data_IF_092766547620
#
_entry.id   IF_092766547620
#
_cell.length_a   1.000
_cell.length_b   1.000
_cell.length_c   1.000
_cell.angle_alpha   90.00
_cell.angle_beta   90.00
_cell.angle_gamma   90.00
#
_symmetry.space_group_name_H-M   'P 1'
#
loop_
_entity.id
_entity.type
_entity.pdbx_description
1 polymer ?
#
# COMPACT_ATOMS: atom_id res chain seq x y z
N UNK A 1 -46.92 -4.83 3.90
CA UNK A 1 -47.64 -3.57 3.80
C UNK A 1 -46.83 -2.87 2.61
N UNK A 2 -47.95 -2.37 1.77
CA UNK A 2 -47.87 -1.50 1.10
C UNK A 2 -47.42 -0.01 1.31
N UNK A 3 -46.58 0.05 1.43
CA UNK A 3 -46.24 1.56 2.09
C UNK A 3 -46.65 2.87 0.98
N UNK A 4 -47.47 3.55 1.18
CA UNK A 4 -47.90 5.03 0.28
C UNK A 4 -47.05 6.11 1.09
N UNK A 5 -46.39 6.85 0.28
CA UNK A 5 -45.80 7.85 0.56
C UNK A 5 -46.31 9.37 -0.14
N UNK A 6 -46.59 10.34 0.67
CA UNK A 6 -47.54 11.47 -0.60
C UNK A 6 -46.66 12.14 -1.57
N UNK A 7 -45.39 12.42 -1.30
CA UNK A 7 -44.60 13.00 -1.90
C UNK A 7 -43.18 13.09 -1.73
N UNK A 8 -42.38 12.38 -3.10
CA UNK A 8 -41.05 11.96 -2.82
C UNK A 8 -40.22 13.89 -3.73
N UNK A 9 -39.45 14.17 -3.15
CA UNK A 9 -38.92 15.51 -4.08
C UNK A 9 -37.88 15.26 -4.48
N UNK A 10 -37.64 14.81 -5.83
CA UNK A 10 -36.41 14.60 -6.67
C UNK A 10 -35.88 16.16 -7.34
N UNK A 11 -34.57 16.10 -7.25
CA UNK A 11 -33.77 16.88 -8.33
C UNK A 11 -32.65 16.36 -8.55
N UNK A 12 -32.34 16.62 -9.96
CA UNK A 12 -30.82 16.20 -10.78
C UNK A 12 -31.13 14.40 -10.47
N UNK A 13 -31.75 14.11 -10.50
CA UNK A 13 -31.66 12.40 -9.93
C UNK A 13 -31.27 12.29 -8.59
N UNK A 14 -31.26 12.89 -7.70
CA UNK A 14 -31.46 12.50 -6.49
C UNK A 14 -32.60 13.05 -5.67
N UNK A 15 -32.83 11.79 -4.51
CA UNK A 15 -34.10 12.30 -3.67
C UNK A 15 -33.40 13.65 -2.13
N UNK A 16 -34.39 14.19 -2.93
CA UNK A 16 -33.65 15.54 -2.00
C UNK A 16 -34.50 15.56 -0.70
N UNK A 17 -35.91 15.21 -0.69
CA UNK A 17 -36.44 15.44 0.48
C UNK A 17 -38.15 14.60 0.21
N UNK A 18 -38.50 14.38 1.52
CA UNK A 18 -40.04 13.42 1.38
C UNK A 18 -41.20 14.51 2.48
N UNK A 19 -42.46 14.33 2.01
CA UNK A 19 -43.13 15.06 2.30
C UNK A 19 -44.10 14.16 2.77
N UNK A 20 -44.97 14.08 4.26
CA UNK A 20 -46.34 13.13 4.99
C UNK A 20 -46.91 14.45 5.07
N UNK A 21 -48.14 14.27 4.38
CA UNK A 21 -49.85 15.71 4.59
C UNK A 21 -50.61 14.60 5.73
N UNK A 22 -50.97 15.71 6.53
CA UNK A 22 -52.09 15.26 7.39
C UNK A 22 -53.61 16.36 6.82
N UNK A 23 -54.25 15.73 7.76
CA UNK A 23 -55.38 16.47 7.43
C UNK A 23 -55.83 17.57 8.48
N UNK A 24 -56.33 18.85 7.75
CA UNK A 24 -56.30 20.09 8.37
C UNK A 24 -56.12 20.33 10.00
N UNK A 25 -57.11 19.32 10.45
CA UNK A 25 -57.11 19.26 11.80
C UNK A 25 -56.55 18.88 12.82
N UNK A 26 -55.56 18.22 12.62
CA UNK A 26 -54.75 17.22 13.32
C UNK A 26 -52.51 18.01 13.21
N UNK A 27 -51.88 17.76 14.47
CA UNK A 27 -51.27 18.76 14.43
C UNK A 27 -50.13 18.75 13.23
N UNK A 28 -49.39 19.77 12.85
CA UNK A 28 -48.15 19.87 11.96
C UNK A 28 -47.25 18.67 11.87
N UNK A 29 -47.21 17.83 12.87
CA UNK A 29 -46.33 16.79 13.53
C UNK A 29 -46.00 16.04 13.04
N UNK A 30 -48.03 15.43 13.27
CA UNK A 30 -48.44 13.76 13.12
C UNK A 30 -48.20 13.24 12.33
N UNK A 31 -47.67 13.52 11.10
CA UNK A 31 -46.95 12.90 9.79
C UNK A 31 -45.57 12.50 10.11
N UNK A 32 -44.63 12.48 10.92
CA UNK A 32 -43.73 12.97 11.32
C UNK A 32 -43.21 11.43 11.81
N UNK A 33 -43.40 10.97 12.37
CA UNK A 33 -43.10 9.63 12.35
C UNK A 33 -42.63 8.98 11.53
N UNK A 34 -44.21 8.62 10.58
CA UNK A 34 -44.14 7.86 9.54
C UNK A 34 -43.44 8.32 8.01
N UNK A 35 -43.16 9.89 7.90
CA UNK A 35 -42.03 10.65 7.36
C UNK A 35 -40.55 9.84 7.65
N UNK A 36 -40.05 10.16 9.15
CA UNK A 36 -39.21 9.54 9.47
C UNK A 36 -39.14 8.05 8.98
N UNK A 37 -40.08 6.97 9.26
CA UNK A 37 -39.90 5.91 8.96
C UNK A 37 -39.26 5.57 7.17
N UNK A 38 -40.00 6.66 6.41
CA UNK A 38 -39.92 6.47 4.65
C UNK A 38 -38.38 7.36 4.38
N UNK A 39 -37.92 7.88 5.02
CA UNK A 39 -36.85 8.97 5.00
C UNK A 39 -35.45 7.93 5.22
N UNK A 40 -35.73 6.95 6.24
CA UNK A 40 -34.49 5.67 6.75
C UNK A 40 -35.34 5.04 5.49
N UNK A 41 -36.22 4.72 5.04
CA UNK A 41 -36.05 2.74 4.08
C UNK A 41 -35.79 3.74 2.51
N UNK A 42 -35.66 5.01 2.32
CA UNK A 42 -35.12 5.95 0.92
C UNK A 42 -33.74 6.58 1.12
N UNK A 43 -33.24 6.52 2.39
CA UNK A 43 -32.03 7.04 2.38
C UNK A 43 -31.91 8.89 2.15
N UNK A 44 -33.55 9.33 2.51
CA UNK A 44 -33.57 11.13 2.58
C UNK A 44 -33.36 11.10 3.56
N UNK A 45 -32.35 12.84 3.55
CA UNK A 45 -32.26 13.58 4.98
C UNK A 45 -32.84 13.87 5.52
N UNK A 46 -33.52 15.57 4.43
CA UNK A 46 -34.75 15.99 4.88
C UNK A 46 -36.32 15.35 4.58
N UNK A 47 -36.93 15.52 5.91
CA UNK A 47 -38.30 14.91 5.87
C UNK A 47 -39.08 16.16 5.96
N UNK A 48 -40.69 15.98 5.94
CA UNK A 48 -41.55 16.95 6.20
C UNK A 48 -42.81 16.53 6.51
N UNK A 49 -43.86 17.18 7.49
CA UNK A 49 -44.55 17.12 7.92
C UNK A 49 -45.49 17.87 7.81
N UNK A 50 -46.85 18.05 7.03
CA UNK A 50 -47.53 19.08 6.94
C UNK A 50 -48.53 18.80 7.25
N UNK A 51 -50.05 19.54 7.91
CA UNK A 51 -51.69 19.75 7.66
C UNK A 51 -52.07 20.68 6.68
N UNK A 52 -51.62 21.28 5.81
CA UNK A 52 -52.02 22.36 5.06
C UNK A 52 -51.58 23.94 5.44
N UNK A 53 -51.99 24.04 6.67
CA UNK A 53 -51.58 25.42 7.22
C UNK A 53 -50.00 25.70 8.02
N UNK A 54 -49.24 24.68 8.14
CA UNK A 54 -48.08 24.66 8.71
C UNK A 54 -47.24 23.55 8.11
N UNK A 55 -45.40 23.89 8.06
CA UNK A 55 -44.98 22.46 7.81
C UNK A 55 -43.27 22.99 8.50
N UNK A 56 -43.45 21.27 9.11
CA UNK A 56 -42.51 20.69 10.00
C UNK A 56 -41.56 20.61 8.84
N UNK A 57 -40.10 20.75 9.45
CA UNK A 57 -38.76 20.52 8.37
C UNK A 57 -38.08 19.30 9.65
N UNK A 58 -38.04 18.43 9.18
CA UNK A 58 -36.86 17.51 9.94
C UNK A 58 -35.48 16.90 8.96
N UNK A 59 -34.37 17.20 9.77
CA UNK A 59 -33.27 17.17 8.98
C UNK A 59 -32.27 15.52 9.98
N UNK A 60 -32.86 14.59 9.29
CA UNK A 60 -32.61 13.54 9.69
C UNK A 60 -30.86 13.29 10.13
N UNK A 61 -30.13 13.84 9.68
CA UNK A 61 -28.83 13.56 10.12
C UNK A 61 -28.30 14.13 11.26
N UNK A 62 -28.82 15.55 11.53
CA UNK A 62 -28.92 16.37 12.94
C UNK A 62 -29.62 15.98 14.00
N UNK A 63 -30.80 15.29 13.53
CA UNK A 63 -31.46 14.58 14.28
C UNK A 63 -32.34 15.69 15.34
N UNK A 64 -32.67 16.89 14.13
CA UNK A 64 -33.16 18.03 14.67
C UNK A 64 -34.58 18.37 13.66
N UNK A 65 -35.92 19.47 14.44
CA UNK A 65 -36.55 19.70 13.66
C UNK A 65 -37.18 21.28 14.21
N UNK A 66 -37.43 22.11 12.77
CA UNK A 66 -38.00 23.11 12.90
C UNK A 66 -39.37 23.56 12.33
N UNK A 67 -40.17 24.66 12.74
CA UNK A 67 -41.53 24.88 11.94
C UNK A 67 -40.38 25.81 10.58
N UNK A 68 -41.22 25.97 9.71
CA UNK A 68 -40.83 26.49 8.51
C UNK A 68 -42.15 27.28 7.60
N UNK A 69 -41.57 28.84 7.12
CA UNK A 69 -42.96 29.85 6.44
C UNK A 69 -42.79 28.84 5.32
N UNK A 70 -42.13 28.18 4.34
CA UNK A 70 -42.58 27.70 3.14
C UNK A 70 -41.06 26.79 3.14
N UNK A 71 -41.09 25.74 1.82
CA UNK A 71 -40.31 24.69 1.40
C UNK A 71 -39.00 25.70 0.97
N UNK A 72 -38.02 25.17 1.28
CA UNK A 72 -36.96 25.55 0.56
C UNK A 72 -37.28 25.06 -1.07
N UNK A 73 -36.26 25.55 -1.79
CA UNK A 73 -36.17 25.49 -3.48
C UNK A 73 -35.58 23.89 -3.91
N UNK A 74 -35.98 23.43 -4.60
CA UNK A 74 -35.06 22.63 -5.05
C UNK A 74 -33.68 22.35 -5.46
N UNK A 75 -32.59 23.62 -5.46
CA UNK A 75 -31.56 23.90 -5.36
C UNK A 75 -31.08 24.11 -4.29
N UNK A 76 -32.20 25.05 -3.54
CA UNK A 76 -31.37 25.00 -2.09
C UNK A 76 -31.64 23.17 -1.18
N UNK A 77 -32.85 22.75 -1.65
CA UNK A 77 -32.71 21.82 -0.82
C UNK A 77 -31.09 20.78 -1.38
N UNK A 78 -31.26 20.99 -2.77
CA UNK A 78 -30.28 19.83 -3.01
C UNK A 78 -29.11 20.21 -2.70
N UNK A 79 -28.70 21.83 -2.24
CA UNK A 79 -27.27 22.18 -2.19
C UNK A 79 -27.26 21.90 -0.53
N UNK A 80 -28.18 21.79 0.04
CA UNK A 80 -28.33 21.38 1.86
C UNK A 80 -27.92 19.92 1.77
N UNK A 81 -28.17 18.85 0.88
CA UNK A 81 -28.04 17.51 0.85
C UNK A 81 -26.42 17.27 0.59
N UNK A 82 -25.97 18.16 -0.18
CA UNK A 82 -25.03 18.71 -1.05
C UNK A 82 -23.62 18.87 -0.20
N UNK A 83 -24.51 20.36 0.36
CA UNK A 83 -23.17 21.14 0.83
C UNK A 83 -22.89 20.57 2.27
N UNK A 84 -23.80 19.69 3.20
CA UNK A 84 -23.32 18.87 4.34
C UNK A 84 -22.63 17.40 3.83
N UNK A 85 -22.13 17.12 2.57
CA UNK A 85 -21.76 15.99 3.04
C UNK A 85 -20.14 16.27 3.65
N UNK A 86 -19.95 15.49 4.59
CA UNK A 86 -18.42 15.68 5.30
C UNK A 86 -17.74 15.79 4.99
N UNK A 87 -16.67 16.06 5.18
CA UNK A 87 -15.20 15.76 3.97
C UNK A 87 -15.23 14.44 4.00
N UNK A 88 -15.53 13.16 4.90
CA UNK A 88 -15.55 12.22 5.02
C UNK A 88 -16.31 11.58 3.76
N UNK A 89 -17.64 12.47 3.48
CA UNK A 89 -18.51 11.50 2.65
C UNK A 89 -17.76 11.85 1.07
N UNK A 90 -17.50 13.24 0.69
CA UNK A 90 -16.96 13.89 -0.31
C UNK A 90 -15.48 12.66 -0.85
N UNK A 91 -14.51 12.46 0.22
CA UNK A 91 -13.46 11.58 0.50
C UNK A 91 -13.71 10.12 0.29
N UNK A 92 -14.78 9.63 0.52
CA UNK A 92 -15.76 8.50 0.44
C UNK A 92 -15.73 8.48 -1.10
N UNK A 93 -16.71 9.47 -1.78
CA UNK A 93 -17.64 9.36 -2.83
C UNK A 93 -16.43 9.60 -3.88
N UNK A 94 -15.88 10.16 -4.01
CA UNK A 94 -14.50 10.84 -5.15
C UNK A 94 -14.59 9.11 -5.71
N UNK A 95 -14.38 9.17 -6.83
CA UNK A 95 -14.77 7.83 -7.72
C UNK A 95 -12.79 7.26 -8.22
N UNK A 96 -12.74 5.87 -7.51
CA UNK A 96 -11.33 5.43 -8.23
C UNK A 96 -11.48 5.62 -9.85
N UNK A 97 -10.08 5.59 -9.61
CA UNK A 97 -9.68 6.10 -11.50
C UNK A 97 -9.60 4.71 -12.26
N UNK A 98 -10.36 4.59 -13.75
CA UNK A 98 -10.14 3.49 -14.31
C UNK A 98 -9.68 4.08 -15.31
N UNK A 99 -8.54 3.65 -16.07
CA UNK A 99 -8.00 3.80 -17.32
C UNK A 99 -6.86 2.93 -17.89
N UNK A 100 -7.35 2.43 -19.18
CA UNK A 100 -7.10 1.63 -20.13
C UNK A 100 -7.20 0.01 -19.40
N UNK A 101 -6.76 -1.04 -19.09
CA UNK A 101 -6.64 -2.12 -18.46
C UNK A 101 -6.55 -1.99 -17.28
N UNK A 102 -6.48 -0.84 -16.08
CA UNK A 102 -6.17 -1.18 -14.76
C UNK A 102 -7.79 -0.66 -14.26
N UNK A 103 -8.31 -2.15 -14.06
CA UNK A 103 -9.37 -1.97 -13.17
C UNK A 103 -9.28 -2.38 -12.21
N UNK A 104 -9.87 -1.24 -10.92
CA UNK A 104 -9.62 -1.65 -9.28
C UNK A 104 -10.39 -3.36 -9.31
N UNK A 105 -9.85 -4.02 -8.99
CA UNK A 105 -10.26 -5.37 -8.25
C UNK A 105 -10.74 -4.90 -7.07
N UNK A 106 -12.20 -6.05 -6.67
CA UNK A 106 -12.72 -5.71 -5.70
C UNK A 106 -12.25 -5.76 -4.08
N UNK A 107 -11.11 -6.34 -3.95
CA UNK A 107 -10.18 -6.37 -2.53
C UNK A 107 -9.89 -5.16 -2.62
N UNK A 108 -9.52 -4.49 -3.77
CA UNK A 108 -8.48 -2.88 -4.00
C UNK A 108 -9.68 -1.62 -3.42
N UNK A 109 -10.27 -2.42 -4.14
CA UNK A 109 -11.51 -0.69 -4.03
C UNK A 109 -11.77 -1.06 -2.38
N UNK A 110 -11.95 -2.28 -1.91
CA UNK A 110 -11.97 -2.27 -0.34
C UNK A 110 -11.22 -1.48 -0.10
N UNK A 111 -9.79 -1.94 0.29
CA UNK A 111 -8.59 -1.48 0.61
C UNK A 111 -8.24 0.06 0.58
N UNK A 112 -8.87 0.45 -0.33
CA UNK A 112 -8.90 1.83 -0.75
C UNK A 112 -9.83 2.80 0.10
N UNK A 113 -11.13 2.15 -0.24
CA UNK A 113 -12.16 2.82 0.86
C UNK A 113 -11.51 2.44 2.64
N UNK A 114 -11.28 1.57 2.97
CA UNK A 114 -10.98 1.48 4.07
C UNK A 114 -10.25 2.42 4.79
N UNK A 115 -9.01 2.68 3.63
CA UNK A 115 -7.71 3.66 4.08
C UNK A 115 -8.58 4.79 3.97
N UNK A 116 -8.98 5.58 3.26
CA UNK A 116 -9.31 6.50 3.00
C UNK A 116 -10.26 7.26 4.09
N UNK A 117 -11.09 5.85 4.40
CA UNK A 117 -12.51 6.45 5.28
C UNK A 117 -11.04 6.35 7.06
N UNK A 118 -10.37 5.87 7.20
CA UNK A 118 -9.54 5.76 8.23
C UNK A 118 -9.06 7.27 8.37
N UNK A 119 -8.45 7.34 7.26
CA UNK A 119 -7.40 9.22 7.09
C UNK A 119 -9.07 10.34 7.12
N UNK A 120 -9.98 10.05 6.65
CA UNK A 120 -10.95 10.78 6.89
C UNK A 120 -11.62 10.81 8.13
N UNK A 121 -11.93 9.80 9.05
CA UNK A 121 -11.63 9.65 10.68
C UNK A 121 -10.65 10.37 11.20
N UNK A 122 -9.51 10.94 10.98
CA UNK A 122 -8.41 11.79 11.19
C UNK A 122 -7.51 10.88 12.06
N UNK A 123 -7.64 9.50 11.20
CA UNK A 123 -6.82 8.34 12.16
C UNK A 123 -4.97 9.04 11.25
N UNK A 124 -4.22 9.23 12.04
CA UNK A 124 -2.34 9.41 11.48
C UNK A 124 -1.80 8.51 11.36
N UNK A 125 -2.15 7.07 11.71
CA UNK A 125 -1.36 5.80 11.07
C UNK A 125 -2.09 4.78 10.95
N UNK A 126 -2.44 4.35 9.32
CA UNK A 126 -3.08 3.61 8.68
C UNK A 126 -2.29 2.13 8.27
N UNK A 127 -2.95 1.27 8.82
CA UNK A 127 -2.21 -0.08 7.82
C UNK A 127 -2.99 -0.52 7.01
N UNK A 128 -2.21 -1.40 5.63
CA UNK A 128 -3.04 -2.25 5.42
C UNK A 128 -1.72 -3.13 4.98
N UNK A 129 -2.76 -4.59 4.82
CA UNK A 129 -1.68 -5.84 5.02
C UNK A 129 -2.66 -6.68 3.70
N UNK A 130 -1.45 -6.71 2.52
CA UNK A 130 -1.99 -7.40 1.37
C UNK A 130 -1.17 -8.18 0.97
N UNK A 131 -1.28 -9.49 0.67
CA UNK A 131 0.13 -10.69 -0.19
C UNK A 131 0.85 -9.75 -1.07
N UNK A 132 1.53 -10.65 -1.57
CA UNK A 132 2.45 -9.97 -2.42
C UNK A 132 1.60 -10.10 -3.90
N UNK A 133 1.82 -9.35 -4.79
CA UNK A 133 1.17 -9.78 -6.09
C UNK A 133 -0.65 -8.95 -6.21
N UNK A 134 -0.79 -8.21 -4.98
CA UNK A 134 -2.33 -8.20 -4.92
C UNK A 134 -2.75 -6.50 -5.40
N UNK A 135 -0.92 -5.84 -5.63
CA UNK A 135 -1.10 -4.63 -6.36
C UNK A 135 -1.19 -3.43 -5.20
N UNK A 136 -0.62 -3.58 -4.52
CA UNK A 136 0.16 -2.61 -3.11
C UNK A 136 0.09 -0.62 -3.46
N UNK A 137 0.98 -1.09 -5.14
CA UNK A 137 1.27 0.74 -4.99
C UNK A 137 0.11 0.80 -5.79
N UNK A 138 -0.59 0.12 -6.68
CA UNK A 138 -1.92 0.49 -7.31
C UNK A 138 -2.83 0.77 -6.72
N UNK A 139 -2.99 0.57 -5.05
CA UNK A 139 -3.90 0.93 -3.96
C UNK A 139 -3.32 2.03 -3.52
N UNK A 140 -2.02 1.88 -3.82
CA UNK A 140 -1.13 3.92 -2.48
C UNK A 140 -1.90 4.97 -3.64
N UNK A 141 -1.72 4.20 -5.54
CA UNK A 141 -1.93 5.39 -6.34
C UNK A 141 -3.19 5.29 -6.65
N UNK A 142 -4.29 4.98 -6.00
CA UNK A 142 -5.88 4.86 -6.35
C UNK A 142 -5.79 6.24 -4.91
N UNK A 143 -5.08 5.66 -3.41
CA UNK A 143 -5.22 6.99 -2.62
C UNK A 143 -4.96 8.42 -2.60
N UNK A 144 -3.69 7.85 -3.45
CA UNK A 144 -3.27 9.20 -3.81
C UNK A 144 -3.72 10.52 -4.72
N UNK A 145 -4.48 9.79 -5.64
CA UNK A 145 -5.39 10.18 -6.90
C UNK A 145 -6.52 10.86 -6.07
N UNK A 146 -7.35 10.12 -5.52
CA UNK A 146 -8.40 10.84 -4.58
C UNK A 146 -7.89 12.13 -3.76
N UNK A 147 -6.62 11.86 -3.45
CA UNK A 147 -6.33 13.11 -2.37
C UNK A 147 -6.10 14.02 -3.29
N UNK A 148 -5.54 13.87 -4.15
CA UNK A 148 -5.07 15.22 -5.28
C UNK A 148 -6.14 15.28 -6.51
N UNK A 149 -7.26 14.93 -6.05
CA UNK A 149 -8.27 15.16 -7.24
C UNK A 149 -9.46 16.09 -6.07
N UNK A 150 -9.07 16.12 -4.65
CA UNK A 150 -9.99 16.41 -3.81
C UNK A 150 -8.72 17.40 -2.99
N UNK A 151 -8.10 17.65 -3.48
CA UNK A 151 -6.98 19.05 -3.22
C UNK A 151 -7.02 19.00 -1.18
N UNK A 152 -7.09 17.72 -0.77
CA UNK A 152 -7.22 17.45 0.48
C UNK A 152 -5.91 17.78 1.11
N UNK A 153 -5.85 18.05 2.25
CA UNK A 153 -4.56 18.42 3.07
C UNK A 153 -4.50 17.42 4.83
N UNK A 154 -3.69 17.58 5.09
CA UNK A 154 -4.03 17.19 6.66
C UNK A 154 -4.57 18.43 7.71
N UNK A 155 -4.15 19.63 7.16
CA UNK A 155 -4.05 21.44 7.66
C UNK A 155 -5.30 21.63 7.48
N UNK A 156 -6.43 20.45 6.68
CA UNK A 156 -8.12 21.46 6.15
C UNK A 156 -8.04 22.55 4.93
N UNK A 157 -7.10 22.89 4.67
CA UNK A 157 -6.25 23.83 3.64
C UNK A 157 -7.10 22.64 2.09
N UNK A 158 -7.97 23.94 1.68
CA UNK A 158 -8.23 23.44 -0.02
C UNK A 158 -6.90 23.13 -0.78
N UNK A 159 -6.08 22.60 -0.78
CA UNK A 159 -4.78 22.50 -1.58
C UNK A 159 -4.51 21.36 -1.96
N UNK A 160 -2.81 21.10 -3.37
CA UNK A 160 -2.86 19.82 -3.70
C UNK A 160 -2.29 19.83 -2.36
N UNK A 161 -1.85 18.42 -2.28
CA UNK A 161 -1.30 17.70 -1.08
C UNK A 161 0.28 17.23 -1.56
N UNK A 162 1.02 17.40 -0.42
CA UNK A 162 2.16 16.55 -0.50
C UNK A 162 2.11 15.56 -0.30
N UNK A 163 2.73 14.66 -0.74
CA UNK A 163 3.05 12.98 -0.67
C UNK A 163 4.32 12.62 -0.66
N UNK A 164 5.09 11.71 0.37
CA UNK A 164 5.91 11.56 0.14
C UNK A 164 5.91 9.41 0.17
N UNK A 165 6.48 9.40 -0.87
CA UNK A 165 6.42 8.00 -1.12
C UNK A 165 7.94 6.98 -0.79
N UNK A 166 8.26 6.14 0.32
CA UNK A 166 9.28 5.77 0.75
C UNK A 166 8.98 4.17 0.20
N UNK A 167 10.12 3.87 0.29
CA UNK A 167 10.71 2.48 -0.47
C UNK A 167 12.15 1.49 0.31
N UNK A 168 11.88 0.44 0.22
CA UNK A 168 13.11 0.13 1.15
C UNK A 168 14.65 -0.12 -0.51
N UNK A 169 14.37 -0.15 -1.72
CA UNK A 169 15.62 -0.01 -3.04
C UNK A 169 14.70 0.72 -3.84
N UNK A 170 16.19 1.33 -4.50
CA UNK A 170 15.11 1.51 -6.07
C UNK A 170 15.13 1.07 -7.17
N UNK A 171 14.65 -0.38 -6.89
CA UNK A 171 13.41 -0.86 -8.36
C UNK A 171 12.28 -0.70 -7.70
N UNK A 172 11.76 -0.62 -6.62
CA UNK A 172 10.61 -0.52 -6.17
C UNK A 172 10.15 1.24 -6.26
N UNK A 173 10.85 1.69 -5.77
CA UNK A 173 10.93 3.13 -6.12
C UNK A 173 10.21 3.27 -7.85
N UNK A 174 10.85 2.82 -8.58
CA UNK A 174 11.50 3.04 -10.18
C UNK A 174 9.98 2.49 -10.58
N UNK A 175 9.31 1.23 -10.17
CA UNK A 175 8.48 0.21 -10.27
C UNK A 175 7.07 1.22 -9.43
N UNK A 176 6.97 1.89 -8.47
CA UNK A 176 5.98 2.51 -8.23
C UNK A 176 5.47 3.91 -8.79
N UNK A 177 6.90 4.66 -9.38
CA UNK A 177 6.96 5.61 -10.67
C UNK A 177 6.06 5.28 -11.72
N UNK A 178 6.65 4.02 -12.53
CA UNK A 178 6.04 3.55 -13.42
C UNK A 178 4.43 3.55 -13.37
N UNK A 179 4.34 3.61 -11.92
CA UNK A 179 2.35 2.79 -11.70
C UNK A 179 1.74 4.27 -11.72
N UNK A 180 2.37 5.51 -11.22
CA UNK A 180 2.21 6.98 -11.39
C UNK A 180 1.97 7.68 -12.36
N UNK A 181 2.82 7.00 -13.71
CA UNK A 181 3.16 7.54 -15.02
C UNK A 181 2.02 8.82 -15.42
N UNK A 182 0.55 8.45 -14.97
CA UNK A 182 -0.71 9.33 -15.58
C UNK A 182 -0.60 10.81 -14.63
N UNK A 183 0.69 10.77 -13.71
CA UNK A 183 0.70 12.15 -13.16
C UNK A 183 2.25 12.61 -13.34
N UNK A 184 2.96 11.92 -14.27
CA UNK A 184 3.91 12.66 -14.13
C UNK A 184 4.78 13.78 -13.81
N UNK A 185 3.91 14.94 -14.36
CA UNK A 185 3.98 15.98 -14.01
C UNK A 185 4.08 16.83 -12.62
N UNK A 186 3.78 15.94 -11.85
CA UNK A 186 4.10 16.15 -10.43
C UNK A 186 4.42 15.34 -9.64
N UNK A 187 5.12 14.51 -10.02
CA UNK A 187 6.36 13.49 -10.01
C UNK A 187 7.70 14.02 -9.55
N UNK A 188 8.76 13.83 -8.58
CA UNK A 188 9.99 13.73 -8.62
C UNK A 188 10.12 12.68 -7.75
N UNK A 189 11.46 11.86 -8.15
CA UNK A 189 12.78 11.03 -7.40
C UNK A 189 13.34 12.14 -6.99
N UNK A 190 13.67 11.96 -5.32
CA UNK A 190 14.23 12.00 -4.38
C UNK A 190 15.50 10.99 -4.44
N UNK A 191 16.73 11.91 -4.79
CA UNK A 191 18.15 10.90 -5.22
C UNK A 191 19.03 11.42 -4.70
N UNK A 192 19.72 10.88 -3.56
CA UNK A 192 20.82 11.59 -3.44
C UNK A 192 22.13 11.93 -4.25
N UNK A 193 22.41 11.57 -5.25
CA UNK A 193 23.38 11.96 -6.34
C UNK A 193 23.10 13.56 -6.76
N UNK A 194 21.54 13.35 -7.03
CA UNK A 194 21.16 14.53 -7.80
C UNK A 194 20.89 15.90 -6.57
N UNK A 195 20.56 15.26 -5.30
CA UNK A 195 20.71 16.56 -4.58
C UNK A 195 22.38 17.03 -4.28
N UNK A 196 23.20 16.22 -4.61
CA UNK A 196 24.41 16.64 -4.55
C UNK A 196 25.03 17.35 -5.85
N UNK A 197 24.57 17.28 -6.67
CA UNK A 197 24.45 18.18 -8.11
C UNK A 197 23.72 19.66 -7.95
N UNK A 198 22.79 19.18 -7.38
CA UNK A 198 22.00 20.46 -6.55
C UNK A 198 22.95 21.40 -5.75
N UNK A 199 24.16 21.43 -5.17
CA UNK A 199 24.52 21.77 -4.08
C UNK A 199 24.19 21.63 -2.61
N UNK A 200 23.33 20.22 -2.88
CA UNK A 200 22.80 19.99 -1.55
C UNK A 200 21.10 20.10 -1.51
N UNK A 201 20.75 21.07 -2.20
CA UNK A 201 19.30 21.42 -1.99
C UNK A 201 18.46 19.90 -2.45
N UNK A 202 17.33 19.82 -1.70
CA UNK A 202 16.42 19.15 -1.90
C UNK A 202 15.32 19.43 -2.67
N UNK A 203 14.30 18.85 -3.65
CA UNK A 203 13.55 19.04 -4.69
C UNK A 203 12.28 19.66 -3.86
N UNK A 204 11.58 20.63 -3.81
CA UNK A 204 9.93 21.37 -3.04
C UNK A 204 9.12 21.18 -4.47
N UNK A 205 9.20 21.55 -4.96
CA UNK A 205 8.33 21.88 -6.23
C UNK A 205 6.79 20.73 -6.57
N UNK A 206 7.40 19.45 -6.28
CA UNK A 206 6.19 18.56 -7.01
C UNK A 206 5.44 18.22 -6.13
N UNK A 207 4.33 17.32 -6.05
CA UNK A 207 3.06 17.15 -5.42
C UNK A 207 3.16 15.88 -4.58
N UNK A 208 4.05 14.73 -5.53
CA UNK A 208 4.86 13.44 -5.46
C UNK A 208 6.03 13.23 -5.37
N UNK A 209 6.45 13.02 -4.10
CA UNK A 209 7.91 12.28 -4.07
C UNK A 209 7.94 11.05 -3.70
N UNK A 210 9.54 10.76 -4.87
CA UNK A 210 9.57 9.09 -4.40
C UNK A 210 11.09 8.97 -3.36
N UNK A 211 11.11 8.18 -2.85
CA UNK A 211 12.68 8.23 -1.98
C UNK A 211 13.08 7.10 -1.75
N UNK A 212 14.13 6.22 -1.62
CA UNK A 212 14.66 5.43 -0.65
C UNK A 212 15.15 6.18 0.40
N UNK A 213 14.97 4.71 1.65
CA UNK A 213 15.39 5.35 2.69
C UNK A 213 16.54 6.34 2.96
N UNK A 214 17.58 5.78 2.31
CA UNK A 214 18.80 5.87 2.45
C UNK A 214 19.61 7.23 1.70
N UNK A 215 18.31 7.36 0.37
CA UNK A 215 18.50 8.89 -0.43
C UNK A 215 18.33 9.49 0.25
N UNK A 216 17.21 9.74 1.44
CA UNK A 216 16.07 11.02 2.22
C UNK A 216 17.23 11.36 3.69
N UNK A 217 17.68 10.10 4.29
CA UNK A 217 18.68 10.26 5.17
C UNK A 217 19.76 10.61 5.22
N UNK A 218 20.50 10.67 3.85
CA UNK A 218 21.50 10.88 3.51
C UNK A 218 23.05 9.81 3.21
N UNK A 219 22.52 8.40 3.79
CA UNK A 219 23.39 7.63 3.56
C UNK A 219 24.81 8.20 4.02
N UNK A 220 25.76 7.51 5.19
CA UNK A 220 26.97 7.04 5.14
C UNK A 220 27.96 7.45 3.67
N UNK A 221 28.59 8.96 4.15
CA UNK A 221 29.41 8.92 3.31
C UNK A 221 30.83 9.91 4.14
N UNK A 222 31.68 9.47 4.78
CA UNK A 222 32.94 9.95 5.47
C UNK A 222 32.41 11.14 5.99
N UNK A 223 32.20 10.74 7.75
CA UNK A 223 31.81 11.74 9.02
C UNK A 223 30.64 12.86 8.75
N UNK A 224 29.77 12.84 7.69
CA UNK A 224 28.99 13.73 7.99
C UNK A 224 27.08 13.06 7.55
N UNK A 225 26.59 12.38 8.70
CA UNK A 225 25.22 12.14 8.41
C UNK A 225 24.21 13.41 7.60
N UNK A 226 23.95 13.42 6.43
CA UNK A 226 23.11 14.44 5.81
C UNK A 226 22.04 14.08 6.02
N UNK A 227 21.12 14.42 6.91
CA UNK A 227 20.05 13.79 6.99
C UNK A 227 18.95 15.56 5.60
N UNK A 228 19.07 14.78 4.79
CA UNK A 228 17.98 15.55 3.75
C UNK A 228 16.62 16.15 4.02
N UNK A 229 16.28 14.98 4.45
CA UNK A 229 14.13 15.54 4.82
C UNK A 229 14.45 16.36 5.99
N UNK A 230 15.42 16.76 6.81
CA UNK A 230 15.00 18.11 7.76
C UNK A 230 15.11 19.36 6.58
N UNK A 231 15.86 19.39 5.45
CA UNK A 231 15.72 20.38 4.89
C UNK A 231 13.69 21.03 4.67
N UNK A 232 13.52 20.01 4.33
CA UNK A 232 11.79 20.02 4.71
C UNK A 232 11.17 20.58 5.85
N UNK A 233 10.34 21.37 5.86
CA UNK A 233 9.39 21.87 7.10
C UNK A 233 8.92 20.62 7.61
N UNK A 234 8.02 20.73 8.93
CA UNK A 234 8.06 19.48 9.56
C UNK A 234 6.43 19.34 9.29
N UNK A 235 5.45 20.14 9.17
CA UNK A 235 4.48 20.34 7.92
C UNK A 235 4.55 20.14 6.29
N UNK A 236 5.25 19.70 5.97
CA UNK A 236 5.87 20.03 4.52
C UNK A 236 4.76 18.58 4.15
N UNK A 237 4.93 17.51 4.69
CA UNK A 237 3.78 16.13 3.56
C UNK A 237 2.52 16.18 4.47
N UNK A 238 2.02 15.80 3.83
CA UNK A 238 0.51 16.03 4.20
C UNK A 238 0.24 14.09 4.38
N UNK A 239 0.82 13.20 3.77
CA UNK A 239 0.52 12.14 3.70
C UNK A 239 1.98 11.19 3.31
N UNK A 240 2.57 10.31 4.02
CA UNK A 240 3.60 9.55 3.91
C UNK A 240 3.23 8.42 3.76
N UNK A 241 3.82 7.18 2.60
CA UNK A 241 3.42 6.23 2.07
C UNK A 241 4.84 4.89 2.50
N UNK A 242 3.93 4.21 2.84
CA UNK A 242 5.84 3.63 3.20
C UNK A 242 5.70 1.88 3.11
N UNK A 243 6.36 1.80 1.33
CA UNK A 243 6.24 -0.08 1.10
C UNK A 243 7.19 -0.95 1.99
N UNK A 244 6.50 -1.76 2.05
CA UNK A 244 7.20 -2.68 2.31
C UNK A 244 7.72 -2.53 4.24
N UNK A 245 6.55 -1.77 4.68
CA UNK A 245 6.84 -0.89 5.99
C UNK A 245 7.60 -2.11 7.33
N UNK A 246 7.19 -3.70 6.98
CA UNK A 246 7.56 -4.49 7.95
C UNK A 246 9.47 -4.64 7.66
N UNK A 247 10.20 -4.19 7.33
CA UNK A 247 11.62 -4.49 6.25
C UNK A 247 12.26 -3.17 6.77
N UNK A 248 13.05 -3.55 8.31
CA UNK A 248 13.56 -2.65 8.97
C UNK A 248 14.65 -3.79 9.07
N UNK A 249 16.09 -3.79 9.15
CA UNK A 249 17.33 -4.13 9.88
C UNK A 249 17.23 -3.28 10.95
N UNK A 250 17.74 -3.85 12.04
CA UNK A 250 17.98 -3.69 13.27
C UNK A 250 19.00 -1.58 13.41
N UNK A 251 19.49 -1.70 12.33
CA UNK A 251 20.49 -0.68 12.28
C UNK A 251 19.66 0.59 11.16
N UNK A 252 18.75 0.08 10.26
CA UNK A 252 17.54 0.62 9.54
C UNK A 252 16.30 1.36 10.10
N UNK A 253 15.99 -0.01 11.33
CA UNK A 253 14.71 1.11 12.19
C UNK A 253 14.78 2.12 12.58
N UNK A 254 15.86 2.83 13.07
CA UNK A 254 16.47 3.99 13.19
C UNK A 254 16.50 5.08 12.71
N UNK A 255 16.55 4.70 11.00
CA UNK A 255 16.90 5.87 10.20
C UNK A 255 14.91 6.28 9.52
N UNK A 256 14.44 5.13 9.39
CA UNK A 256 12.76 5.38 8.90
C UNK A 256 11.91 5.99 9.59
N UNK A 257 12.13 5.49 11.11
CA UNK A 257 11.47 6.10 11.97
C UNK A 257 11.95 7.56 12.42
N UNK A 258 12.95 7.98 12.44
CA UNK A 258 13.51 9.84 12.48
C UNK A 258 13.09 10.46 11.59
N UNK A 259 12.17 10.09 10.22
CA UNK A 259 11.96 10.84 8.97
C UNK A 259 10.36 11.29 9.56
N UNK A 260 9.72 9.81 10.14
CA UNK A 260 8.70 9.74 10.22
C UNK A 260 8.20 10.59 11.25
N UNK A 261 9.10 10.37 12.76
CA UNK A 261 9.06 11.59 13.64
C UNK A 261 8.84 12.73 13.44
N UNK A 262 10.10 13.14 12.31
CA UNK A 262 10.15 14.23 12.19
C UNK A 262 8.95 15.46 10.87
N UNK A 263 7.77 14.54 10.61
CA UNK A 263 7.00 14.44 10.32
C UNK A 263 5.75 14.33 10.93
N UNK A 264 5.72 14.46 12.03
CA UNK A 264 4.65 13.49 13.27
C UNK A 264 3.43 13.46 12.73
N UNK A 265 2.89 14.89 11.76
CA UNK A 265 1.79 15.20 11.78
C UNK A 265 1.05 15.10 10.24
N UNK A 266 1.91 14.47 9.61
CA UNK A 266 1.55 13.67 8.02
C UNK A 266 0.79 12.32 9.14
N UNK A 267 -0.22 12.13 7.84
CA UNK A 267 -1.13 10.60 7.61
C UNK A 267 0.52 9.98 7.10
N UNK A 268 0.52 8.64 7.90
CA UNK A 268 1.46 7.96 7.54
C UNK A 268 0.51 6.45 7.27
N UNK A 269 0.99 5.68 6.23
CA UNK A 269 0.20 4.75 5.52
C UNK A 269 1.33 3.52 5.36
N UNK A 270 1.36 2.43 6.08
CA UNK A 270 2.09 1.46 5.68
C UNK A 270 1.17 0.66 5.14
N UNK A 271 2.16 0.07 3.86
CA UNK A 271 1.50 -1.09 3.07
C UNK A 271 2.94 -2.23 3.53
N UNK A 272 2.55 -3.37 3.71
CA UNK A 272 2.71 -4.51 4.05
C UNK A 272 2.38 -5.88 3.69
N UNK A 273 2.87 -7.07 2.95
CA UNK A 273 2.65 -8.68 2.90
C UNK A 273 2.82 -9.37 3.62
N UNK A 274 3.55 -9.02 4.68
CA UNK A 274 3.29 -9.88 5.94
C UNK A 274 2.37 -10.09 6.86
N UNK A 275 1.56 -10.72 7.48
CA UNK A 275 0.89 -10.60 8.86
C UNK A 275 1.91 -10.38 10.14
N UNK A 276 1.04 -10.23 10.93
CA UNK A 276 1.90 -9.85 12.15
C UNK A 276 2.56 -11.26 12.81
N UNK A 277 4.39 -11.05 13.09
CA UNK A 277 5.06 -12.22 13.38
C UNK A 277 5.90 -11.62 14.48
N UNK A 278 6.63 -12.37 15.54
CA UNK A 278 7.61 -11.70 15.95
C UNK A 278 8.53 -10.63 15.82
N UNK A 279 8.99 -10.90 14.62
CA UNK A 279 9.95 -10.11 13.45
C UNK A 279 9.94 -9.25 13.35
N UNK A 280 8.22 -8.62 13.03
CA UNK A 280 7.92 -6.90 12.61
C UNK A 280 6.83 -6.55 14.05
N UNK A 281 6.86 -6.94 14.75
CA UNK A 281 6.46 -6.43 16.04
C UNK A 281 5.59 -5.24 15.87
N UNK A 282 7.36 -4.26 16.24
CA UNK A 282 7.43 -2.92 15.87
C UNK A 282 6.64 -2.20 14.77
N UNK A 283 6.43 -2.92 13.83
CA UNK A 283 5.73 -1.84 12.63
C UNK A 283 4.17 -2.62 13.01
N UNK A 284 3.42 -2.88 13.71
CA UNK A 284 2.51 -3.14 14.51
C UNK A 284 2.06 -2.08 15.40
N UNK A 285 2.84 -2.11 16.47
CA UNK A 285 2.95 -1.30 17.54
C UNK A 285 2.65 0.34 17.07
N UNK A 286 3.76 0.86 15.83
CA UNK A 286 3.48 2.23 15.34
C UNK A 286 2.34 2.37 14.49
N UNK A 287 1.83 1.27 14.18
CA UNK A 287 0.64 1.94 12.97
C UNK A 287 -0.61 1.04 13.56
N UNK A 288 -0.87 0.34 14.53
CA UNK A 288 -2.00 -0.27 15.57
C UNK A 288 -2.11 -1.68 14.46
N UNK A 289 -3.66 -2.02 14.41
CA UNK A 289 -4.26 -2.85 13.74
C UNK A 289 -4.41 -2.22 12.62
N UNK A 290 -4.15 -3.54 11.45
CA UNK A 290 -4.84 -2.62 9.90
C UNK A 290 -6.16 -2.74 9.76
N UNK A 291 -5.95 -1.73 9.40
CA UNK A 291 -7.80 -1.20 8.75
C UNK A 291 -8.37 -2.22 7.51
N UNK A 292 -7.40 -2.93 6.80
CA UNK A 292 -7.80 -4.12 6.25
C UNK A 292 -6.91 -4.75 5.53
N UNK A 293 -6.97 -6.06 5.53
CA UNK A 293 -6.22 -7.49 5.92
C UNK A 293 -6.52 -8.12 4.07
N UNK A 294 -6.03 -8.73 3.36
CA UNK A 294 -5.91 -9.48 2.51
C UNK A 294 -5.08 -10.41 1.74
N UNK A 295 -5.41 -11.58 3.08
CA UNK A 295 -4.36 -12.89 2.74
C UNK A 295 -4.11 -13.31 1.48
N UNK A 296 -2.73 -13.99 1.28
CA UNK A 296 -2.48 -14.91 0.44
C UNK A 296 -3.60 -16.28 0.23
N UNK A 297 -3.95 -16.44 1.31
CA UNK A 297 -5.21 -17.72 1.11
C UNK A 297 -6.29 -16.81 0.37
N UNK A 298 -6.66 -15.98 0.96
CA UNK A 298 -8.01 -14.71 0.24
C UNK A 298 -7.59 -15.27 -1.64
N UNK A 299 -6.44 -14.40 -1.79
CA UNK A 299 -5.92 -13.88 -3.18
C UNK A 299 -6.07 -15.46 -3.59
N UNK A 300 -5.64 -16.67 -3.54
CA UNK A 300 -5.92 -17.89 -4.39
C UNK A 300 -6.86 -18.24 -4.80
N UNK A 301 -7.62 -18.04 -3.06
CA UNK A 301 -9.35 -18.34 -3.03
C UNK A 301 -10.28 -18.04 -4.53
N UNK A 302 -10.03 -16.30 -4.24
CA UNK A 302 -10.50 -15.48 -5.28
C UNK A 302 -9.83 -15.47 -6.29
N UNK A 303 -9.21 -16.58 -7.11
CA UNK A 303 -8.42 -17.05 -8.46
C UNK A 303 -7.54 -15.43 -8.52
N UNK A 304 -7.11 -14.93 -7.90
CA UNK A 304 -5.82 -13.67 -7.97
C UNK A 304 -4.71 -13.76 -8.16
N UNK A 305 -4.38 -14.84 -7.44
CA UNK A 305 -3.15 -15.39 -7.43
C UNK A 305 -3.09 -16.71 -7.20
N UNK A 306 -1.66 -17.04 -8.05
CA UNK A 306 -1.47 -18.48 -8.40
C UNK A 306 -1.06 -19.10 -7.19
N UNK A 307 -1.63 -20.92 -7.34
CA UNK A 307 -1.80 -21.69 -6.02
C UNK A 307 -0.32 -22.30 -6.19
N UNK A 308 0.53 -22.61 -4.89
CA UNK A 308 1.95 -23.04 -4.92
C UNK A 308 1.71 -24.42 -4.54
N UNK A 309 2.50 -24.97 -4.47
CA UNK A 309 3.27 -25.99 -4.06
C UNK A 309 4.80 -26.00 -3.43
N UNK A 310 4.94 -26.94 -2.22
CA UNK A 310 6.02 -26.79 -1.77
C UNK A 310 6.66 -28.09 -1.50
N UNK A 311 7.87 -28.46 -2.04
CA UNK A 311 8.50 -29.29 -1.98
C UNK A 311 9.53 -28.93 -1.11
N UNK A 312 9.92 -29.64 -0.03
CA UNK A 312 10.91 -29.82 1.26
C UNK A 312 12.12 -30.95 0.60
N UNK A 313 13.29 -30.68 0.29
CA UNK A 313 14.02 -31.02 0.11
C UNK A 313 14.95 -31.12 1.25
N UNK A 314 15.08 -32.35 2.02
CA UNK A 314 16.21 -32.50 3.07
C UNK A 314 17.73 -32.97 2.55
N UNK A 315 18.38 -32.66 2.92
CA UNK A 315 20.08 -33.45 3.10
C UNK A 315 20.37 -34.31 3.67
N UNK A 316 21.44 -35.13 4.00
CA UNK A 316 21.89 -35.90 5.26
C UNK A 316 22.68 -35.31 5.81
N UNK A 317 23.05 -33.59 4.93
CA UNK A 317 24.24 -32.04 6.03
C UNK A 317 23.13 -31.63 6.45
N UNK A 318 22.14 -31.69 7.53
CA UNK A 318 21.49 -30.71 7.75
C UNK A 318 22.67 -29.95 9.17
N UNK A 319 23.39 -30.67 9.43
CA UNK A 319 24.27 -30.37 10.70
C UNK A 319 25.67 -31.17 10.23
N UNK A 320 26.82 -30.47 10.07
CA UNK A 320 28.23 -30.92 10.35
C UNK A 320 29.00 -31.02 10.91
N UNK A 321 29.76 -32.01 10.95
CA UNK A 321 30.74 -31.78 12.23
C UNK A 321 31.90 -32.47 11.43
N UNK A 322 32.90 -31.93 11.72
CA UNK A 322 34.52 -31.94 11.20
C UNK A 322 35.35 -33.34 12.04
N UNK A 323 35.58 -34.15 11.38
CA UNK A 323 36.09 -34.79 11.47
C UNK A 323 37.10 -35.39 10.89
N UNK A 324 38.40 -36.35 11.54
CA UNK A 324 39.32 -36.60 11.43
C UNK A 324 40.08 -37.35 9.50
N UNK A 325 39.47 -36.99 9.02
CA UNK A 325 39.67 -37.51 7.60
C UNK A 325 39.12 -36.32 6.75
N UNK A 326 38.53 -35.18 7.59
CA UNK A 326 38.06 -34.29 6.16
C UNK A 326 38.74 -32.90 6.02
N UNK A 327 39.29 -32.28 5.07
CA UNK A 327 40.00 -31.40 4.89
C UNK A 327 39.64 -30.22 4.58
N UNK A 328 40.39 -28.97 5.28
CA UNK A 328 39.89 -27.50 4.75
C UNK A 328 40.60 -27.49 3.58
N UNK A 329 39.87 -27.47 2.73
CA UNK A 329 40.17 -26.42 1.31
C UNK A 329 40.85 -24.82 1.30
N UNK A 330 40.21 -23.83 2.03
CA UNK A 330 39.94 -22.60 2.30
C UNK A 330 40.22 -22.34 3.76
N UNK A 331 41.25 -21.01 4.22
CA UNK A 331 40.65 -20.56 5.43
C UNK A 331 40.79 -21.57 6.92
N UNK A 332 40.46 -21.51 7.83
CA UNK A 332 40.35 -21.78 8.98
C UNK A 332 38.99 -22.45 9.42
N UNK A 333 39.08 -23.64 10.74
CA UNK A 333 38.13 -23.81 10.85
C UNK A 333 37.77 -22.78 12.50
N UNK A 334 36.35 -22.63 12.22
CA UNK A 334 35.75 -21.40 13.94
C UNK A 334 35.58 -22.24 14.46
N UNK A 335 35.21 -23.46 14.34
CA UNK A 335 34.28 -24.25 15.10
C UNK A 335 34.07 -26.23 14.57
N UNK A 336 34.00 -26.92 15.65
CA UNK A 336 34.37 -28.38 15.31
C UNK A 336 32.87 -29.33 14.84
N UNK A 337 31.61 -27.88 14.46
CA UNK A 337 30.18 -28.54 14.57
C UNK A 337 29.26 -27.36 13.86
N UNK A 338 29.18 -27.16 12.61
CA UNK A 338 28.01 -26.22 12.09
C UNK A 338 27.01 -26.54 11.74
N UNK A 339 25.43 -25.43 12.32
CA UNK A 339 24.52 -25.92 11.85
C UNK A 339 23.49 -25.43 10.52
N UNK A 340 22.75 -26.06 10.37
CA UNK A 340 22.42 -25.28 8.83
C UNK A 340 22.19 -23.80 8.31
N UNK A 341 21.64 -23.08 9.06
CA UNK A 341 22.12 -21.62 9.21
C UNK A 341 23.54 -20.92 8.76
N UNK A 342 24.95 -21.59 9.08
CA UNK A 342 25.90 -21.84 9.26
C UNK A 342 26.05 -21.64 7.66
N UNK A 343 25.59 -22.59 6.75
CA UNK A 343 26.27 -23.31 5.76
C UNK A 343 26.09 -22.09 4.57
N UNK A 344 26.83 -22.46 3.62
CA UNK A 344 27.42 -21.09 2.60
C UNK A 344 27.62 -19.86 3.50
N UNK A 345 27.51 -19.09 4.62
CA UNK A 345 27.72 -18.22 5.56
C UNK A 345 29.10 -18.17 5.96
N UNK A 346 29.36 -19.46 7.08
CA UNK A 346 30.58 -19.35 7.65
C UNK A 346 31.53 -20.90 7.16
N UNK A 347 30.73 -21.67 6.81
CA UNK A 347 31.79 -22.90 6.07
C UNK A 347 30.97 -23.28 4.83
N UNK A 348 31.42 -23.62 3.31
CA UNK A 348 30.84 -23.73 2.45
C UNK A 348 31.53 -25.21 2.12
N UNK A 349 30.30 -26.17 1.79
CA UNK A 349 30.65 -27.49 0.85
C UNK A 349 29.91 -27.71 -0.22
N UNK A 350 30.83 -27.82 -1.21
CA UNK A 350 31.02 -27.96 -2.28
C UNK A 350 30.16 -28.96 -2.95
N UNK A 351 30.13 -29.58 -2.50
CA UNK A 351 29.81 -31.32 -2.48
C UNK A 351 27.94 -31.07 -2.28
N UNK A 352 27.82 -30.18 -1.11
CA UNK A 352 26.33 -29.97 -1.06
C UNK A 352 25.93 -29.40 -2.06
N UNK A 353 26.42 -28.00 -2.45
CA UNK A 353 25.70 -27.06 -3.47
C UNK A 353 25.48 -27.68 -4.43
N UNK A 354 26.64 -28.99 -5.21
CA UNK A 354 26.14 -29.77 -6.69
C UNK A 354 25.04 -30.97 -6.12
N UNK A 355 24.91 -31.14 -5.00
CA UNK A 355 23.77 -32.32 -4.63
C UNK A 355 22.42 -31.49 -4.51
N UNK A 356 22.33 -30.02 -4.06
CA UNK A 356 21.26 -29.13 -4.09
C UNK A 356 20.57 -28.59 -5.57
N UNK A 357 22.02 -28.27 -6.76
CA UNK A 357 21.68 -28.20 -8.06
C UNK A 357 20.95 -29.67 -8.67
N UNK A 358 21.62 -30.41 -8.83
CA UNK A 358 21.01 -31.82 -9.03
C UNK A 358 19.45 -31.99 -8.49
N UNK A 359 19.17 -32.00 -7.59
CA UNK A 359 17.95 -32.24 -6.90
C UNK A 359 17.20 -30.83 -7.79
N UNK A 360 17.36 -30.36 -7.19
CA UNK A 360 16.36 -28.65 -8.37
C UNK A 360 16.12 -29.18 -9.62
N UNK A 361 17.33 -29.60 -10.69
CA UNK A 361 16.82 -29.64 -11.60
C UNK A 361 15.92 -31.28 -12.01
N UNK A 362 16.44 -32.11 -11.11
CA UNK A 362 15.53 -33.58 -11.44
C UNK A 362 13.96 -32.84 -10.98
N UNK A 363 13.40 -31.74 -9.97
CA UNK A 363 12.15 -31.25 -9.47
C UNK A 363 11.60 -30.72 -10.44
N UNK A 364 12.41 -29.97 -11.51
CA UNK A 364 11.65 -28.56 -12.13
C UNK A 364 12.26 -29.21 -13.45
N UNK A 365 10.62 -28.69 -14.39
CA UNK A 365 11.29 -28.84 -15.98
C UNK A 365 12.27 -27.89 -16.07
N UNK A 366 12.90 -28.52 -17.10
CA UNK A 366 14.53 -27.33 -17.33
C UNK A 366 14.13 -26.10 -18.21
N UNK A 367 12.74 -25.99 -18.91
CA UNK A 367 12.02 -24.87 -19.74
C UNK A 367 11.07 -23.70 -18.89
N UNK A 368 11.02 -24.30 -17.29
CA UNK A 368 10.43 -23.54 -16.63
C UNK A 368 10.79 -22.31 -15.86
N UNK A 369 10.74 -20.94 -16.02
CA UNK A 369 11.53 -19.93 -15.44
C UNK A 369 11.42 -20.11 -13.72
N UNK A 370 12.70 -20.32 -13.59
CA UNK A 370 12.96 -20.52 -12.42
C UNK A 370 13.86 -19.09 -11.56
N UNK A 371 13.89 -18.67 -10.35
CA UNK A 371 14.58 -18.28 -9.46
C UNK A 371 15.09 -18.90 -8.16
N UNK A 372 16.26 -18.74 -8.02
CA UNK A 372 16.80 -19.31 -7.21
C UNK A 372 17.62 -18.45 -6.09
N UNK A 373 17.12 -18.20 -4.88
CA UNK A 373 17.50 -17.77 -4.11
C UNK A 373 18.83 -17.81 -3.22
N UNK A 374 19.88 -17.33 -3.16
CA UNK A 374 20.80 -17.98 -2.01
C UNK A 374 21.47 -16.91 -1.22
N UNK A 375 22.18 -17.25 -0.23
CA UNK A 375 22.81 -16.42 0.98
C UNK A 375 23.59 -15.42 0.57
N UNK A 376 24.42 -15.31 -0.04
CA UNK A 376 25.34 -14.07 -0.41
C UNK A 376 25.40 -14.59 -1.79
N UNK A 377 26.17 -12.99 -2.58
CA UNK A 377 26.78 -13.32 -3.72
C UNK A 377 27.71 -14.21 -4.26
N UNK A 378 28.30 -15.06 -3.15
CA UNK A 378 29.63 -16.09 -3.34
C UNK A 378 28.66 -17.22 -3.90
N UNK A 379 27.53 -17.66 -2.87
CA UNK A 379 27.12 -18.96 -2.83
C UNK A 379 26.13 -18.72 -4.26
N UNK A 380 25.34 -17.43 -4.52
CA UNK A 380 24.80 -17.32 -5.91
C UNK A 380 26.00 -17.60 -7.07
N UNK A 381 27.20 -17.45 -7.06
CA UNK A 381 28.41 -17.73 -7.99
C UNK A 381 28.14 -19.15 -8.48
N UNK A 382 28.34 -19.92 -6.82
CA UNK A 382 28.28 -21.42 -7.13
C UNK A 382 27.30 -21.93 -7.23
N UNK A 383 26.02 -21.94 -7.34
CA UNK A 383 24.98 -22.50 -7.42
C UNK A 383 24.50 -22.36 -8.88
N UNK A 384 24.90 -21.09 -9.54
CA UNK A 384 24.79 -20.85 -10.78
C UNK A 384 25.75 -21.61 -11.64
N UNK A 385 26.95 -21.67 -11.41
CA UNK A 385 28.36 -23.00 -11.55
C UNK A 385 27.62 -24.23 -11.71
N UNK A 386 27.46 -24.81 -10.72
CA UNK A 386 26.73 -26.38 -10.69
C UNK A 386 25.49 -26.36 -11.09
N UNK A 387 24.73 -25.82 -11.59
CA UNK A 387 23.67 -25.90 -12.19
C UNK A 387 23.66 -25.82 -13.57
N UNK A 388 24.77 -25.00 -14.30
CA UNK A 388 25.09 -24.99 -15.56
C UNK A 388 26.01 -25.99 -15.75
N UNK A 389 26.92 -26.83 -14.78
CA UNK A 389 27.32 -28.12 -15.11
C UNK A 389 26.36 -29.25 -15.35
N UNK A 390 25.85 -29.73 -14.31
CA UNK A 390 24.25 -30.44 -14.40
C UNK A 390 23.27 -30.32 -15.45
N UNK A 391 22.85 -29.27 -15.78
CA UNK A 391 21.71 -29.05 -16.95
C UNK A 391 21.99 -29.76 -18.12
N UNK A 392 20.85 -30.21 -18.32
CA UNK A 392 20.62 -31.10 -19.99
C UNK A 392 20.50 -30.35 -20.37
N UNK A 393 20.12 -28.65 -20.70
CA UNK A 393 19.61 -28.22 -21.82
C UNK A 393 20.84 -27.44 -22.71
N UNK A 394 21.09 -27.45 -23.80
CA UNK A 394 22.67 -26.76 -24.56
C UNK A 394 22.63 -25.26 -24.94
N UNK A 395 22.41 -24.76 -23.75
CA UNK A 395 22.25 -22.93 -23.63
C UNK A 395 23.12 -22.81 -23.14
N UNK A 396 24.12 -21.78 -23.35
CA UNK A 396 25.01 -21.33 -22.70
C UNK A 396 24.65 -20.45 -21.27
N UNK A 397 23.64 -19.43 -21.43
CA UNK A 397 23.10 -18.74 -20.23
C UNK A 397 21.81 -19.29 -19.73
N UNK A 398 21.35 -20.82 -19.52
CA UNK A 398 20.88 -21.21 -18.86
C UNK A 398 20.35 -20.88 -17.69
N UNK A 399 21.63 -20.75 -16.88
CA UNK A 399 21.39 -19.97 -15.40
C UNK A 399 22.86 -19.11 -15.51
N UNK A 400 21.34 -17.70 -15.20
CA UNK A 400 22.78 -16.65 -15.13
C UNK A 400 22.82 -16.23 -13.93
N UNK A 401 23.75 -15.14 -12.97
CA UNK A 401 23.91 -14.85 -11.50
C UNK A 401 23.28 -13.60 -11.87
N UNK A 402 22.32 -12.85 -11.05
CA UNK A 402 21.45 -11.71 -10.93
C UNK A 402 22.01 -11.13 -9.58
N UNK A 403 23.50 -10.36 -9.63
CA UNK A 403 23.75 -9.61 -8.26
C UNK A 403 23.98 -8.00 -8.64
N UNK A 404 24.13 -7.28 -7.42
CA UNK A 404 25.01 -6.12 -7.65
C UNK A 404 26.30 -6.24 -8.18
N UNK A 405 26.88 -6.72 -8.36
CA UNK A 405 28.04 -7.07 -8.94
C UNK A 405 28.48 -7.49 -10.58
N UNK A 406 26.87 -7.43 -10.96
CA UNK A 406 27.07 -7.89 -12.42
C UNK A 406 26.79 -6.43 -13.01
N UNK A 407 26.50 -5.52 -12.64
CA UNK A 407 26.11 -3.97 -12.85
C UNK A 407 24.71 -4.10 -14.03
N UNK A 408 24.72 -3.60 -15.15
CA UNK A 408 23.78 -3.28 -16.13
C UNK A 408 23.70 -4.38 -16.50
N UNK A 409 24.72 -5.62 -16.78
CA UNK A 409 24.54 -7.05 -17.73
C UNK A 409 23.42 -7.38 -16.24
N UNK A 410 23.78 -7.40 -15.57
CA UNK A 410 22.66 -8.37 -14.40
C UNK A 410 21.12 -7.54 -14.68
N UNK A 411 21.00 -6.85 -14.71
CA UNK A 411 20.08 -5.35 -14.71
C UNK A 411 19.31 -6.39 -16.42
N UNK A 412 19.88 -6.02 -17.39
CA UNK A 412 19.57 -6.67 -19.07
C UNK A 412 18.96 -8.08 -18.58
N UNK A 413 19.44 -9.22 -17.92
CA UNK A 413 18.95 -10.54 -18.01
C UNK A 413 18.05 -10.48 -16.94
N UNK A 414 18.02 -9.76 -15.82
CA UNK A 414 16.60 -9.59 -15.23
C UNK A 414 15.34 -9.21 -16.16
N UNK A 415 15.85 -8.14 -16.96
CA UNK A 415 14.62 -7.65 -18.20
C UNK A 415 13.94 -8.68 -18.58
N UNK A 416 15.39 -9.40 -19.61
CA UNK A 416 14.94 -10.64 -20.52
C UNK A 416 14.31 -11.51 -19.74
N UNK A 417 14.20 -12.26 -18.37
CA UNK A 417 13.71 -13.05 -17.37
C UNK A 417 12.49 -12.38 -17.42
N UNK A 418 12.63 -11.29 -16.96
CA UNK A 418 10.80 -10.96 -17.26
C UNK A 418 9.65 -10.46 -18.25
N UNK A 419 10.26 -10.10 -19.50
CA UNK A 419 9.36 -10.24 -20.94
C UNK A 419 9.59 -11.52 -21.46
N UNK A 420 10.17 -12.21 -21.22
CA UNK A 420 10.01 -13.73 -21.68
C UNK A 420 9.01 -14.58 -20.77
#
# INVERSE_FOLDING_TARGET
QQCSIDYLLQYNNTNVGLIEAKREGLPITEGLQQAQDYGNKLGVRFVYSTNGHGIFEYDMESDTGKVIDSYPTPEELYQRVQGNSSQKEKMLKEPLIQEGSMIPRYYQKLAVQRAIGAIADGSKRVLLTLATGTGKTFIAYQIVRKLLNLKWRVDGKEQQPKVLFLADRNILVDQAINTFNNIERQIVKVDGKEIRKRNGVVPSAANVYFAIYQAITGGANNDEILEYYKQYPKDFFDIIIIDECHRGSANDEGSWRRVLDHFEDAVHLGLTATPKREDNVDTYNYFGKPVYEYSLKEGINDGFLTPYKVKRVRTNLDEYIFKSGDSVKQGELEKQQYDQNEFNRTIIIPERIDKIAQNLLDLMNPMDKTIVFCVDQEHALRMRDAINRHKTVRDMDYCVRVTSDEGQRGKDKLEQFQDN
#
